data_IF_715457990176
#
_entry.id   IF_715457990176
#
_cell.length_a   1.000
_cell.length_b   1.000
_cell.length_c   1.000
_cell.angle_alpha   90.00
_cell.angle_beta   90.00
_cell.angle_gamma   90.00
#
_symmetry.space_group_name_H-M   'P 1'
#
loop_
_entity.id
_entity.type
_entity.pdbx_description
1 polymer ?
#
# COMPACT_ATOMS: atom_id res chain seq x y z
N UNK A 1 -58.58 -0.72 -33.28
CA UNK A 1 -58.53 0.74 -33.27
C UNK A 1 -57.24 0.65 -32.69
N UNK A 2 -56.17 1.29 -33.17
CA UNK A 2 -54.44 1.80 -32.83
C UNK A 2 -53.82 1.01 -31.64
N UNK A 3 -52.67 0.23 -31.47
CA UNK A 3 -51.71 0.79 -32.43
C UNK A 3 -50.78 1.50 -31.72
N UNK A 4 -49.60 1.43 -31.14
CA UNK A 4 -48.62 1.92 -30.83
C UNK A 4 -46.86 1.32 -30.91
N UNK A 5 -46.12 1.77 -31.95
CA UNK A 5 -45.29 1.58 -32.66
C UNK A 5 -44.50 0.95 -31.96
N UNK A 6 -42.67 -0.10 -31.93
CA UNK A 6 -41.88 0.07 -31.77
C UNK A 6 -40.94 1.09 -32.44
N UNK A 7 -39.40 0.84 -31.82
CA UNK A 7 -38.14 1.78 -32.57
C UNK A 7 -37.23 0.69 -31.62
N UNK A 8 -36.61 -0.35 -32.85
CA UNK A 8 -35.65 -1.02 -32.81
C UNK A 8 -34.48 -0.26 -33.59
N UNK A 9 -33.16 0.27 -32.81
CA UNK A 9 -31.85 1.18 -33.43
C UNK A 9 -30.79 0.51 -33.46
N UNK A 10 -30.85 -0.68 -34.56
CA UNK A 10 -29.67 -0.91 -35.55
C UNK A 10 -28.60 -0.52 -36.03
N UNK A 11 -27.29 -0.36 -35.27
CA UNK A 11 -26.41 0.45 -36.02
C UNK A 11 -25.12 -0.92 -35.80
N UNK A 12 -24.86 -1.68 -36.98
CA UNK A 12 -23.96 -2.30 -36.89
C UNK A 12 -22.35 -1.67 -37.74
N UNK A 13 -21.53 -2.15 -37.11
CA UNK A 13 -20.20 -1.47 -37.26
C UNK A 13 -19.56 -2.70 -37.90
N UNK A 14 -19.78 -2.82 -39.23
CA UNK A 14 -18.94 -4.25 -39.77
C UNK A 14 -16.91 -3.52 -40.36
N UNK A 15 -16.27 -4.03 -40.07
CA UNK A 15 -14.91 -4.55 -40.55
C UNK A 15 -14.33 -6.09 -40.14
N UNK A 16 -14.14 -6.56 -41.32
CA UNK A 16 -13.85 -6.63 -42.54
C UNK A 16 -12.34 -7.38 -42.52
N UNK A 17 -12.33 -9.29 -42.82
CA UNK A 17 -11.49 -9.24 -42.72
C UNK A 17 -10.85 -9.87 -43.58
N UNK A 18 -9.48 -9.61 -43.66
CA UNK A 18 -8.26 -9.28 -44.72
C UNK A 18 -6.98 -10.02 -44.40
N UNK A 19 -7.11 -11.42 -45.21
CA UNK A 19 -6.25 -12.00 -45.07
C UNK A 19 -4.77 -11.91 -46.34
N UNK A 20 -3.83 -11.72 -46.44
CA UNK A 20 -2.79 -11.84 -47.82
C UNK A 20 -1.16 -12.24 -47.06
N UNK A 21 -1.18 -13.61 -47.42
CA UNK A 21 0.07 -14.62 -47.53
C UNK A 21 0.96 -13.75 -48.78
N UNK A 22 2.07 -13.84 -48.71
CA UNK A 22 3.02 -13.15 -49.59
C UNK A 22 4.67 -13.38 -49.15
N UNK A 23 5.49 -14.56 -49.72
CA UNK A 23 6.66 -14.99 -49.61
C UNK A 23 7.15 -14.16 -50.34
N UNK A 24 7.86 -13.67 -50.67
CA UNK A 24 9.58 -13.33 -51.67
C UNK A 24 10.27 -12.36 -50.44
N UNK A 25 11.53 -12.84 -50.20
CA UNK A 25 12.77 -12.84 -51.42
C UNK A 25 14.30 -12.53 -51.05
N UNK A 26 15.32 -13.06 -50.86
CA UNK A 26 16.79 -12.33 -50.31
C UNK A 26 17.08 -11.71 -51.44
N UNK A 27 17.76 -10.81 -51.43
CA UNK A 27 18.94 -9.55 -52.31
C UNK A 27 19.76 -9.06 -51.37
N UNK A 28 20.98 -9.54 -51.54
CA UNK A 28 22.34 -8.95 -51.44
C UNK A 28 22.75 -7.22 -51.84
N UNK A 29 23.17 -6.79 -51.12
CA UNK A 29 23.90 -5.00 -51.26
C UNK A 29 25.05 -5.09 -51.10
N UNK A 30 25.94 -5.29 -51.35
CA UNK A 30 27.63 -5.35 -50.98
C UNK A 30 27.97 -3.55 -51.25
N UNK A 31 28.41 -3.02 -51.10
CA UNK A 31 29.40 -1.98 -50.85
C UNK A 31 30.00 -0.66 -50.14
N UNK A 32 30.77 -0.02 -49.89
CA UNK A 32 32.82 -0.45 -49.81
C UNK A 32 32.96 0.03 -48.92
N UNK A 33 34.30 -0.07 -48.77
CA UNK A 33 35.24 0.34 -47.82
C UNK A 33 35.78 1.62 -48.49
N UNK A 34 35.74 2.24 -47.77
CA UNK A 34 36.60 3.68 -47.92
C UNK A 34 37.66 4.28 -46.87
N UNK A 35 39.20 4.00 -47.18
CA UNK A 35 40.35 5.16 -46.82
C UNK A 35 40.32 6.42 -46.25
N UNK A 36 40.76 6.66 -45.06
CA UNK A 36 41.72 7.50 -44.93
C UNK A 36 41.37 9.01 -44.94
N UNK A 37 41.70 9.90 -43.78
CA UNK A 37 42.96 10.63 -43.65
C UNK A 37 42.78 11.45 -42.07
N UNK A 38 44.48 11.23 -41.61
CA UNK A 38 44.51 11.29 -40.80
C UNK A 38 44.69 13.28 -39.90
N UNK A 39 44.57 13.59 -38.91
CA UNK A 39 44.92 14.67 -38.00
C UNK A 39 45.08 14.66 -36.98
N UNK A 40 46.53 14.75 -36.88
CA UNK A 40 47.22 14.65 -35.17
C UNK A 40 46.69 15.98 -34.80
N UNK A 41 46.48 16.53 -33.39
CA UNK A 41 47.75 16.34 -32.25
C UNK A 41 47.35 16.83 -31.12
N UNK A 42 47.03 16.44 -30.13
CA UNK A 42 47.00 16.61 -28.69
C UNK A 42 46.33 15.75 -27.75
N UNK A 43 47.59 14.95 -27.32
CA UNK A 43 47.05 13.52 -26.37
C UNK A 43 46.53 14.09 -25.05
N UNK A 44 45.66 14.11 -24.54
CA UNK A 44 45.19 14.13 -23.14
C UNK A 44 45.52 12.32 -22.82
N UNK A 45 46.50 12.54 -21.55
CA UNK A 45 47.12 11.26 -21.07
C UNK A 45 46.36 10.24 -20.98
N UNK A 46 46.29 9.18 -22.06
CA UNK A 46 46.00 7.85 -22.10
C UNK A 46 46.26 6.86 -21.31
N UNK A 47 45.25 6.51 -20.48
CA UNK A 47 45.25 5.42 -19.31
C UNK A 47 45.78 4.14 -20.68
N UNK A 48 46.49 3.22 -19.98
CA UNK A 48 46.80 1.85 -20.25
C UNK A 48 45.46 1.49 -21.09
N UNK A 49 45.82 0.94 -22.76
CA UNK A 49 44.90 0.60 -23.78
C UNK A 49 44.20 -0.72 -22.88
N UNK A 50 43.11 -0.32 -22.23
CA UNK A 50 42.18 -1.55 -22.22
C UNK A 50 41.44 -2.26 -23.64
N UNK A 51 42.38 -3.16 -23.92
CA UNK A 51 41.71 -4.19 -25.49
C UNK A 51 40.29 -4.37 -24.81
N UNK A 52 39.36 -3.80 -25.58
CA UNK A 52 37.63 -4.03 -24.86
C UNK A 52 37.94 -5.83 -26.37
N UNK A 53 38.35 -6.75 -25.43
CA UNK A 53 37.92 -8.13 -25.78
C UNK A 53 36.57 -8.79 -26.08
N UNK A 54 36.11 -7.91 -27.20
CA UNK A 54 34.65 -8.85 -27.73
C UNK A 54 34.75 -9.90 -28.29
N UNK A 55 34.37 -11.15 -27.13
CA UNK A 55 33.76 -12.30 -27.59
C UNK A 55 33.36 -12.17 -28.90
N UNK A 56 33.84 -12.90 -29.82
CA UNK A 56 32.88 -13.14 -31.14
C UNK A 56 32.22 -13.93 -31.07
N UNK A 57 30.82 -13.51 -31.23
CA UNK A 57 29.31 -14.10 -31.09
C UNK A 57 28.57 -13.41 -29.71
N UNK A 58 28.99 -12.47 -28.82
CA UNK A 58 28.18 -12.26 -27.85
C UNK A 58 27.97 -10.36 -28.03
N UNK A 59 27.14 -10.59 -29.18
CA UNK A 59 26.45 -9.27 -29.69
C UNK A 59 24.78 -9.72 -27.88
N UNK A 60 25.66 -9.55 -26.93
CA UNK A 60 24.57 -8.93 -25.92
C UNK A 60 23.59 -7.96 -26.37
N UNK A 61 23.03 -8.14 -27.60
CA UNK A 61 21.54 -7.89 -27.73
C UNK A 61 20.64 -8.11 -26.92
N UNK A 62 20.87 -7.61 -25.42
CA UNK A 62 19.79 -7.88 -24.37
C UNK A 62 18.23 -7.73 -25.09
N UNK A 63 17.98 -8.42 -25.83
CA UNK A 63 16.28 -8.76 -26.47
C UNK A 63 15.61 -8.86 -24.68
N UNK A 64 15.83 -7.86 -23.97
CA UNK A 64 14.34 -7.90 -22.79
C UNK A 64 13.24 -8.22 -23.66
N UNK A 65 13.13 -10.08 -23.35
CA UNK A 65 11.74 -10.56 -23.46
C UNK A 65 10.94 -9.64 -23.35
N UNK A 66 9.55 -9.68 -24.08
CA UNK A 66 8.54 -8.99 -23.62
C UNK A 66 8.38 -9.38 -21.94
N UNK A 67 8.20 -10.73 -21.57
CA UNK A 67 8.04 -10.94 -20.00
C UNK A 67 9.55 -10.23 -19.34
N UNK A 68 10.49 -10.05 -19.48
CA UNK A 68 11.61 -9.54 -18.65
C UNK A 68 10.89 -7.70 -18.65
N UNK A 69 10.39 -7.01 -19.67
CA UNK A 69 9.94 -5.81 -19.60
C UNK A 69 8.77 -5.55 -18.96
N UNK A 70 7.54 -6.85 -18.90
CA UNK A 70 6.42 -6.47 -18.46
C UNK A 70 6.92 -6.68 -16.27
N UNK A 71 8.17 -7.29 -16.19
CA UNK A 71 8.12 -7.05 -14.75
C UNK A 71 9.48 -6.71 -14.16
N UNK A 72 9.98 -5.41 -15.13
CA UNK A 72 11.77 -4.83 -14.83
C UNK A 72 11.57 -4.52 -13.28
N UNK A 73 12.94 -4.49 -13.55
CA UNK A 73 13.23 -4.37 -12.07
C UNK A 73 13.01 -3.10 -11.13
N UNK A 74 12.44 -2.46 -11.82
CA UNK A 74 11.47 -0.89 -11.62
C UNK A 74 10.48 -1.23 -11.31
N UNK A 75 9.50 -1.87 -11.77
CA UNK A 75 8.30 -2.07 -11.57
C UNK A 75 7.33 -3.58 -11.02
N UNK A 76 8.59 -3.84 -9.71
CA UNK A 76 7.85 -5.04 -8.95
C UNK A 76 6.82 -4.87 -8.63
N UNK A 77 5.54 -4.88 -8.91
CA UNK A 77 3.96 -5.28 -8.17
C UNK A 77 4.25 -6.48 -6.99
N UNK A 78 3.56 -5.83 -5.94
CA UNK A 78 3.25 -6.67 -4.76
C UNK A 78 2.65 -7.62 -5.20
N UNK A 79 2.42 -8.87 -4.52
CA UNK A 79 2.00 -10.18 -4.73
C UNK A 79 0.72 -9.79 -4.68
N UNK A 80 0.13 -9.06 -3.57
CA UNK A 80 -1.19 -8.81 -3.18
C UNK A 80 -2.14 -8.83 -4.50
N UNK A 81 -1.98 -7.80 -5.00
CA UNK A 81 -2.38 -6.71 -6.05
C UNK A 81 -2.13 -7.47 -7.25
N UNK A 82 -1.14 -8.61 -7.37
CA UNK A 82 -0.90 -9.12 -8.72
C UNK A 82 -1.85 -10.37 -8.80
N UNK A 83 -2.39 -11.22 -7.68
CA UNK A 83 -3.05 -12.35 -7.01
C UNK A 83 -4.31 -11.56 -7.29
N UNK A 84 -5.21 -10.18 -7.01
CA UNK A 84 -6.39 -9.44 -7.39
C UNK A 84 -6.35 -9.33 -8.66
N UNK A 85 -5.85 -8.98 -9.33
CA UNK A 85 -5.81 -8.21 -11.07
C UNK A 85 -6.21 -9.54 -11.90
N UNK A 86 -5.67 -10.80 -10.88
CA UNK A 86 -6.08 -12.34 -11.58
C UNK A 86 -7.06 -12.65 -11.55
N UNK A 87 -7.77 -11.95 -10.30
CA UNK A 87 -9.27 -12.93 -10.19
C UNK A 87 -10.03 -11.51 -10.30
N UNK A 88 -10.03 -10.59 -11.29
CA UNK A 88 -10.89 -9.68 -11.83
C UNK A 88 -10.73 -10.00 -13.01
N UNK A 89 -9.74 -11.27 -13.69
CA UNK A 89 -9.98 -11.70 -15.01
C UNK A 89 -11.41 -13.08 -14.80
N UNK A 90 -11.30 -13.47 -13.79
CA UNK A 90 -12.31 -14.70 -13.52
C UNK A 90 -13.56 -13.88 -13.25
N UNK A 91 -13.79 -12.92 -13.25
CA UNK A 91 -15.02 -12.40 -12.82
C UNK A 91 -16.32 -11.99 -13.84
N UNK A 92 -17.21 -12.00 -13.68
CA UNK A 92 -18.74 -11.91 -14.57
C UNK A 92 -18.68 -11.29 -15.80
N UNK A 93 -17.86 -9.94 -15.26
CA UNK A 93 -17.64 -8.60 -16.13
C UNK A 93 -16.72 -8.76 -17.28
N UNK A 94 -15.85 -9.51 -17.04
CA UNK A 94 -14.76 -10.22 -17.99
C UNK A 94 -15.41 -10.58 -19.36
N UNK A 95 -14.98 -10.33 -20.67
CA UNK A 95 -15.70 -11.06 -21.49
C UNK A 95 -15.42 -12.48 -21.32
N UNK A 96 -15.87 -13.59 -21.65
CA UNK A 96 -15.97 -15.10 -21.80
C UNK A 96 -14.75 -15.58 -22.18
N UNK A 97 -14.32 -15.34 -23.25
CA UNK A 97 -13.06 -15.53 -24.17
C UNK A 97 -11.74 -14.76 -23.44
N UNK A 98 -11.82 -14.10 -22.06
CA UNK A 98 -10.63 -13.27 -21.71
C UNK A 98 -10.54 -13.91 -20.27
N UNK A 99 -11.89 -15.00 -19.36
CA UNK A 99 -12.17 -15.55 -18.23
C UNK A 99 -10.30 -16.95 -18.98
N UNK A 100 -10.29 -16.64 -17.57
CA UNK A 100 -9.54 -18.33 -16.85
C UNK A 100 -10.32 -19.16 -17.16
N UNK A 101 -9.61 -19.99 -18.09
CA UNK A 101 -10.05 -21.24 -18.84
C UNK A 101 -9.77 -22.20 -16.94
N UNK A 102 -10.39 -23.28 -16.79
CA UNK A 102 -10.32 -24.31 -15.62
C UNK A 102 -8.81 -24.95 -15.46
N UNK A 103 -8.35 -25.29 -16.60
CA UNK A 103 -6.86 -25.77 -16.75
C UNK A 103 -5.82 -24.36 -16.33
N UNK A 104 -6.05 -23.52 -17.06
CA UNK A 104 -5.06 -21.73 -16.86
C UNK A 104 -5.20 -21.47 -14.88
N UNK A 105 -6.28 -21.89 -14.66
CA UNK A 105 -6.67 -21.70 -13.05
C UNK A 105 -6.23 -22.52 -12.28
N UNK A 106 -6.25 -24.07 -12.64
CA UNK A 106 -5.30 -24.97 -11.78
C UNK A 106 -3.92 -24.84 -11.64
N UNK A 107 -3.51 -24.76 -13.28
CA UNK A 107 -1.96 -24.55 -13.05
C UNK A 107 -1.44 -23.11 -12.41
N UNK A 108 -2.10 -21.84 -12.53
CA UNK A 108 -1.94 -20.87 -11.74
C UNK A 108 -1.67 -21.55 -10.11
N UNK A 109 -3.09 -21.94 -8.94
CA UNK A 109 -3.24 -22.45 -8.51
C UNK A 109 -1.47 -23.09 -7.93
N UNK A 110 -1.33 -24.26 -8.86
CA UNK A 110 -0.20 -24.85 -8.62
C UNK A 110 0.98 -24.80 -8.62
N UNK A 111 1.21 -23.17 -8.95
CA UNK A 111 2.51 -22.78 -9.59
C UNK A 111 2.56 -21.55 -7.71
N UNK A 112 1.32 -21.00 -7.78
CA UNK A 112 1.30 -20.39 -6.61
C UNK A 112 1.80 -21.31 -5.26
N UNK A 113 1.17 -22.44 -5.07
CA UNK A 113 1.06 -23.35 -3.94
C UNK A 113 2.85 -23.64 -3.53
N UNK A 114 3.27 -24.03 -5.46
CA UNK A 114 4.71 -24.43 -5.72
C UNK A 114 5.79 -23.13 -4.86
N UNK A 115 5.60 -22.11 -4.88
CA UNK A 115 6.09 -20.89 -4.61
C UNK A 115 6.16 -20.88 -3.01
N UNK A 116 4.40 -21.19 -2.50
CA UNK A 116 4.47 -20.99 -1.03
C UNK A 116 5.31 -21.99 -0.21
N UNK A 117 5.22 -23.32 -1.41
CA UNK A 117 6.45 -24.46 -0.63
C UNK A 117 7.46 -24.11 -0.31
N UNK A 118 8.18 -23.72 -1.64
CA UNK A 118 9.47 -23.23 -1.92
C UNK A 118 9.92 -22.66 -1.08
N UNK A 119 9.09 -20.92 -0.84
CA UNK A 119 9.33 -20.40 0.68
C UNK A 119 9.18 -20.97 2.50
N UNK A 120 8.32 -21.97 2.53
CA UNK A 120 8.64 -22.54 3.60
C UNK A 120 9.74 -23.37 4.08
N UNK A 121 10.52 -24.25 2.63
CA UNK A 121 11.35 -24.42 2.95
C UNK A 121 12.58 -23.89 3.16
N UNK A 122 12.96 -22.52 2.51
CA UNK A 122 13.88 -21.53 2.57
C UNK A 122 13.99 -20.96 3.85
N UNK A 123 12.30 -20.20 4.35
CA UNK A 123 12.24 -19.98 5.92
C UNK A 123 12.97 -21.19 6.82
N UNK A 124 12.48 -22.33 6.89
CA UNK A 124 12.67 -23.95 7.83
C UNK A 124 14.29 -24.42 7.26
N UNK A 125 15.06 -23.71 6.52
CA UNK A 125 16.47 -24.40 5.96
C UNK A 125 17.87 -23.25 6.60
N UNK A 126 17.43 -21.93 6.02
CA UNK A 126 18.23 -20.83 6.46
C UNK A 126 17.75 -19.34 7.33
N UNK A 127 16.15 -20.26 7.53
CA UNK A 127 15.88 -18.86 8.71
C UNK A 127 16.50 -18.71 10.34
N UNK A 128 17.01 -20.09 10.85
CA UNK A 128 17.89 -20.02 11.88
C UNK A 128 19.35 -19.52 11.87
N UNK A 129 19.87 -19.90 10.56
CA UNK A 129 21.29 -19.41 10.05
C UNK A 129 21.26 -17.39 10.15
N UNK A 130 20.28 -17.49 9.23
CA UNK A 130 19.62 -15.70 8.79
C UNK A 130 19.62 -14.48 10.38
N UNK A 131 18.98 -15.27 11.18
CA UNK A 131 19.04 -14.83 12.75
C UNK A 131 20.10 -14.97 13.34
N UNK A 132 21.20 -16.05 13.60
CA UNK A 132 22.29 -15.89 14.06
C UNK A 132 23.11 -14.78 13.39
N UNK A 133 23.22 -14.81 11.78
CA UNK A 133 24.09 -13.66 11.49
C UNK A 133 23.63 -12.31 11.49
N UNK A 134 22.01 -12.29 11.29
CA UNK A 134 21.58 -11.36 12.29
C UNK A 134 21.71 -10.04 13.52
N UNK A 135 21.95 -11.47 14.30
CA UNK A 135 22.63 -11.06 15.82
C UNK A 135 23.82 -10.58 15.84
N UNK A 136 24.61 -11.21 14.90
CA UNK A 136 26.28 -10.12 14.49
C UNK A 136 26.06 -9.16 14.53
N UNK A 137 25.13 -8.29 13.69
CA UNK A 137 25.10 -6.91 12.73
C UNK A 137 24.96 -6.05 14.17
N UNK A 138 25.17 -4.81 13.99
CA UNK A 138 25.19 -3.27 14.75
C UNK A 138 23.52 -3.49 14.29
N UNK A 139 23.29 -2.59 15.96
CA UNK A 139 21.82 -2.84 16.12
C UNK A 139 21.27 -2.03 15.16
N UNK A 140 21.25 -0.84 14.74
CA UNK A 140 20.33 0.12 13.64
C UNK A 140 20.36 -0.94 12.63
N UNK A 141 21.04 -2.12 12.01
CA UNK A 141 20.71 -2.97 10.84
C UNK A 141 19.69 -4.09 11.11
N UNK A 142 20.38 -4.64 12.50
CA UNK A 142 19.37 -5.40 13.01
C UNK A 142 17.68 -5.57 12.26
N UNK A 143 17.01 -4.32 12.57
CA UNK A 143 15.99 -4.06 12.66
C UNK A 143 15.52 -4.39 11.09
N UNK A 144 16.45 -3.63 10.40
CA UNK A 144 15.94 -3.87 8.83
C UNK A 144 15.69 -5.62 8.52
N UNK A 145 17.17 -6.48 8.35
CA UNK A 145 17.16 -7.12 8.12
C UNK A 145 16.04 -8.46 8.70
N UNK A 146 15.90 -8.41 10.34
CA UNK A 146 14.86 -9.04 10.70
C UNK A 146 13.40 -8.76 10.04
N UNK A 147 13.62 -7.35 10.00
CA UNK A 147 11.64 -7.58 9.05
C UNK A 147 11.63 -7.69 7.43
N UNK A 148 12.91 -8.21 6.86
CA UNK A 148 12.92 -8.92 5.72
C UNK A 148 12.56 -10.14 5.95
N UNK A 149 12.81 -10.84 7.02
CA UNK A 149 12.86 -11.96 7.30
C UNK A 149 11.26 -12.57 7.91
N UNK A 150 11.33 -11.83 8.78
CA UNK A 150 9.35 -11.26 8.94
C UNK A 150 8.69 -11.50 7.58
N UNK A 151 8.91 -10.27 6.20
CA UNK A 151 7.99 -10.14 5.39
C UNK A 151 8.33 -11.57 4.95
N UNK A 152 9.26 -12.45 4.41
CA UNK A 152 9.16 -13.54 3.50
C UNK A 152 7.70 -14.46 4.58
N UNK A 153 7.81 -14.89 5.86
CA UNK A 153 7.05 -15.61 6.75
C UNK A 153 5.52 -15.05 6.28
N UNK A 154 5.52 -13.62 6.29
CA UNK A 154 4.31 -13.08 6.25
C UNK A 154 3.67 -13.70 4.74
N UNK A 155 4.62 -13.94 3.69
CA UNK A 155 4.14 -14.16 2.26
C UNK A 155 3.83 -15.61 2.93
N UNK A 156 4.39 -16.12 3.31
CA UNK A 156 4.04 -18.13 3.76
C UNK A 156 2.06 -17.94 4.28
N UNK A 157 2.82 -17.32 5.48
CA UNK A 157 1.14 -17.13 6.19
C UNK A 157 0.26 -16.75 5.25
N UNK A 158 0.18 -15.75 4.48
CA UNK A 158 -0.56 -14.93 3.59
C UNK A 158 -1.18 -16.37 2.27
N UNK A 159 -0.45 -16.47 1.65
CA UNK A 159 -0.48 -17.73 0.82
C UNK A 159 -1.17 -19.15 1.44
N UNK A 160 -0.90 -19.49 2.54
CA UNK A 160 -1.58 -20.36 3.50
C UNK A 160 -3.04 -20.72 3.84
N UNK A 161 -3.14 -18.54 4.21
CA UNK A 161 -4.46 -18.13 4.30
C UNK A 161 -5.34 -18.35 3.46
N UNK A 162 -5.03 -17.70 1.96
CA UNK A 162 -5.24 -18.13 0.50
C UNK A 162 -5.84 -19.50 0.32
N UNK A 163 -4.61 -20.59 0.37
CA UNK A 163 -5.02 -21.93 0.15
C UNK A 163 -5.96 -22.44 1.12
N UNK A 164 -5.88 -22.13 2.24
CA UNK A 164 -7.45 -22.50 3.06
C UNK A 164 -8.71 -21.84 3.11
N UNK A 165 -8.60 -20.61 2.43
CA UNK A 165 -9.92 -19.54 1.98
C UNK A 165 -10.62 -20.16 0.68
N UNK A 166 -9.91 -21.48 0.09
CA UNK A 166 -10.63 -21.97 -1.11
C UNK A 166 -9.28 -21.98 -2.58
N UNK A 167 -8.57 -21.39 -2.24
CA UNK A 167 -6.74 -20.66 -3.09
C UNK A 167 -6.85 -19.54 -3.66
N UNK A 168 -6.44 -18.98 -4.67
CA UNK A 168 -6.45 -17.73 -5.39
C UNK A 168 -8.04 -17.34 -6.08
N UNK A 169 -8.98 -17.77 -6.69
CA UNK A 169 -10.00 -18.30 -7.30
C UNK A 169 -11.01 -18.48 -6.49
N UNK A 170 -10.80 -19.35 -5.01
CA UNK A 170 -11.87 -19.57 -4.31
C UNK A 170 -12.87 -18.59 -3.88
N UNK A 171 -13.93 -19.50 -5.00
CA UNK A 171 -15.35 -18.69 -4.56
C UNK A 171 -15.53 -17.98 -3.19
N UNK A 172 -15.15 -16.84 -2.38
CA UNK A 172 -15.57 -16.33 -1.55
C UNK A 172 -17.06 -16.86 -1.23
N UNK A 173 -17.63 -18.16 -0.13
CA UNK A 173 -18.36 -19.19 -0.55
C UNK A 173 -19.20 -17.78 0.74
N UNK A 174 -20.43 -16.99 -0.25
CA UNK A 174 -21.06 -16.28 0.54
C UNK A 174 -21.28 -16.49 1.76
N UNK A 175 -20.82 -15.56 3.04
CA UNK A 175 -21.01 -15.92 4.12
C UNK A 175 -22.73 -15.85 4.13
N UNK A 176 -22.78 -17.33 4.56
CA UNK A 176 -25.03 -17.13 4.05
C UNK A 176 -25.31 -16.10 4.97
N UNK A 177 -25.67 -15.18 4.14
CA UNK A 177 -26.36 -13.95 4.88
C UNK A 177 -27.51 -14.08 6.33
N UNK A 178 -27.60 -15.36 6.63
CA UNK A 178 -28.85 -15.98 7.50
C UNK A 178 -27.76 -17.21 8.78
N UNK A 179 -26.52 -17.13 8.50
CA UNK A 179 -25.50 -16.93 10.06
C UNK A 179 -26.12 -16.47 10.79
N UNK A 180 -27.22 -16.77 12.09
CA UNK A 180 -27.05 -16.40 12.91
C UNK A 180 -26.03 -15.23 13.64
N UNK A 181 -26.48 -14.45 14.12
CA UNK A 181 -25.11 -13.14 14.62
C UNK A 181 -24.73 -14.05 15.88
N UNK A 182 -23.15 -14.52 15.89
CA UNK A 182 -22.75 -15.47 16.84
C UNK A 182 -22.72 -13.95 17.80
N UNK A 183 -23.33 -14.47 18.92
CA UNK A 183 -23.48 -13.43 20.00
C UNK A 183 -22.14 -14.05 20.00
N UNK A 184 -21.69 -12.19 20.66
CA UNK A 184 -19.80 -11.67 20.70
C UNK A 184 -19.35 -13.51 21.95
N UNK A 185 -19.06 -14.33 21.45
CA UNK A 185 -18.93 -15.44 22.86
C UNK A 185 -17.89 -14.28 23.73
N UNK A 186 -18.28 -14.73 24.45
CA UNK A 186 -17.79 -14.23 25.88
C UNK A 186 -16.60 -14.73 25.83
N UNK A 187 -15.51 -14.18 26.07
CA UNK A 187 -13.99 -14.78 25.98
C UNK A 187 -13.80 -15.72 26.80
N UNK A 188 -14.23 -16.74 26.87
CA UNK A 188 -13.29 -17.39 27.83
C UNK A 188 -12.27 -17.00 28.12
N UNK A 189 -11.82 -17.55 29.14
CA UNK A 189 -10.24 -17.10 29.61
C UNK A 189 -9.78 -18.93 29.05
N UNK A 190 -10.08 -18.59 28.05
CA UNK A 190 -8.97 -20.13 27.91
C UNK A 190 -7.24 -19.75 27.88
N UNK A 191 -6.83 -19.54 29.26
CA UNK A 191 -5.67 -19.96 30.06
C UNK A 191 -5.36 -21.41 29.20
N UNK A 192 -4.41 -21.19 28.25
CA UNK A 192 -3.64 -22.68 27.85
C UNK A 192 -2.99 -23.06 26.74
N UNK A 193 -2.72 -21.61 25.89
CA UNK A 193 -1.85 -21.96 24.91
C UNK A 193 -1.58 -20.25 24.28
N UNK A 194 -0.66 -19.25 25.13
CA UNK A 194 0.35 -18.53 24.86
C UNK A 194 1.49 -19.16 24.62
N UNK A 195 1.93 -18.96 23.11
CA UNK A 195 3.35 -19.41 22.62
C UNK A 195 3.85 -18.25 23.25
N UNK A 196 5.01 -19.05 24.17
CA UNK A 196 6.31 -18.51 25.13
C UNK A 196 6.89 -17.57 23.94
N UNK A 197 6.88 -16.76 22.92
CA UNK A 197 7.69 -16.21 22.17
C UNK A 197 8.19 -14.57 22.40
N UNK A 198 7.23 -13.43 23.38
CA UNK A 198 7.13 -12.11 23.71
C UNK A 198 7.57 -11.85 25.02
N UNK A 199 7.99 -12.99 25.81
CA UNK A 199 8.79 -12.49 27.01
C UNK A 199 10.10 -11.89 27.05
N UNK A 200 10.83 -12.52 25.79
CA UNK A 200 12.26 -12.02 26.55
C UNK A 200 12.79 -10.93 25.72
N UNK A 201 11.64 -9.82 25.28
CA UNK A 201 12.62 -8.68 24.60
C UNK A 201 11.47 -7.42 25.15
N UNK A 202 10.74 -7.93 26.06
CA UNK A 202 9.76 -6.13 27.01
C UNK A 202 10.51 -6.01 27.77
N UNK A 203 11.55 -6.76 28.36
CA UNK A 203 13.05 -5.85 29.07
C UNK A 203 13.69 -5.00 29.04
N UNK A 204 13.73 -4.69 27.44
CA UNK A 204 14.74 -3.74 26.80
C UNK A 204 14.79 -2.66 26.43
N UNK A 205 12.94 -2.43 26.32
CA UNK A 205 12.56 -1.14 26.16
C UNK A 205 12.57 -0.45 27.41
N UNK A 206 13.46 0.10 27.72
CA UNK A 206 13.38 1.44 29.03
C UNK A 206 12.63 2.38 28.90
N UNK A 207 11.92 2.30 29.86
CA UNK A 207 11.03 4.08 29.63
C UNK A 207 11.13 5.22 29.50
N UNK A 208 12.05 5.12 28.73
CA UNK A 208 12.42 6.88 28.11
C UNK A 208 11.56 6.98 26.70
N UNK A 209 10.59 8.19 27.24
CA UNK A 209 9.59 8.90 26.85
C UNK A 209 10.49 9.74 25.23
N UNK A 210 9.47 10.19 24.49
CA UNK A 210 10.10 10.82 23.43
C UNK A 210 10.59 11.98 23.17
N UNK A 211 12.03 11.92 23.56
CA UNK A 211 12.72 13.20 23.70
C UNK A 211 12.87 13.43 22.52
N UNK A 212 12.69 14.60 21.81
CA UNK A 212 12.70 15.16 20.50
C UNK A 212 14.56 15.34 20.12
N UNK A 213 14.61 14.48 19.29
CA UNK A 213 16.14 14.72 18.75
C UNK A 213 15.86 15.43 17.68
N UNK A 214 15.93 16.73 17.59
CA UNK A 214 16.49 17.97 16.79
C UNK A 214 17.42 18.04 17.27
N UNK A 215 18.72 17.96 16.99
CA UNK A 215 20.01 18.45 16.70
C UNK A 215 21.13 17.67 15.42
N UNK A 216 21.10 18.30 14.46
CA UNK A 216 21.90 17.97 13.25
C UNK A 216 23.54 18.59 13.85
N UNK A 217 24.04 17.18 14.54
CA UNK A 217 25.38 17.07 14.74
C UNK A 217 26.23 15.98 13.85
N UNK A 218 25.83 16.68 12.63
CA UNK A 218 27.27 16.24 11.37
C UNK A 218 28.63 15.66 11.65
N UNK A 219 28.78 15.20 12.87
CA UNK A 219 30.05 13.61 13.16
C UNK A 219 30.02 12.39 12.23
N UNK A 220 30.41 12.83 10.90
CA UNK A 220 31.02 11.85 10.10
C UNK A 220 32.54 10.73 11.36
N UNK A 221 31.96 10.22 11.98
CA UNK A 221 32.40 8.97 12.85
C UNK A 221 32.50 7.93 11.57
N UNK A 222 33.40 7.72 10.86
CA UNK A 222 33.55 6.53 9.96
C UNK A 222 34.00 5.28 10.87
N UNK A 223 33.13 5.28 11.61
CA UNK A 223 33.37 3.92 12.48
C UNK A 223 33.79 2.86 11.24
N UNK A 224 35.08 2.20 11.55
CA UNK A 224 35.93 1.35 10.63
C UNK A 224 34.58 0.14 10.79
N UNK A 225 34.07 -0.54 9.80
CA UNK A 225 33.37 -1.50 8.62
C UNK A 225 34.35 -2.75 9.01
N UNK A 226 35.14 -2.84 10.19
CA UNK A 226 35.72 -3.93 10.54
C UNK A 226 36.02 -5.53 10.53
N UNK A 227 34.56 -5.89 10.20
CA UNK A 227 33.96 -7.64 11.01
C UNK A 227 32.67 -7.45 9.81
N UNK A 228 31.59 -6.79 9.32
CA UNK A 228 30.72 -7.37 8.90
C UNK A 228 30.81 -7.14 7.49
N UNK A 229 31.77 -7.50 6.40
CA UNK A 229 31.63 -7.46 5.22
C UNK A 229 31.17 -8.23 4.92
N UNK A 230 31.65 -9.58 5.31
CA UNK A 230 31.46 -11.32 5.07
C UNK A 230 29.91 -11.34 5.24
N UNK A 231 29.73 -11.10 6.40
CA UNK A 231 27.84 -11.27 7.32
C UNK A 231 27.20 -10.48 6.08
N UNK A 232 27.53 -9.63 5.72
CA UNK A 232 26.60 -8.55 4.59
C UNK A 232 26.93 -9.32 3.28
N UNK A 233 27.78 -9.78 2.51
CA UNK A 233 28.14 -10.82 1.70
C UNK A 233 26.94 -11.83 1.57
N UNK A 234 26.74 -12.37 3.14
CA UNK A 234 26.41 -13.85 2.82
C UNK A 234 25.30 -13.74 3.01
N UNK A 235 24.11 -12.44 3.99
CA UNK A 235 23.14 -12.51 4.38
C UNK A 235 22.56 -11.42 2.18
N UNK A 236 23.21 -10.69 1.57
CA UNK A 236 23.02 -10.92 0.06
C UNK A 236 23.00 -11.77 -0.52
N UNK A 237 23.46 -13.12 -0.41
CA UNK A 237 23.64 -14.08 -1.42
C UNK A 237 22.62 -15.12 -0.84
N UNK A 238 21.97 -15.30 0.88
CA UNK A 238 20.80 -16.06 0.44
C UNK A 238 19.19 -15.28 0.36
N UNK A 239 19.96 -13.75 0.14
CA UNK A 239 18.49 -12.92 -0.16
C UNK A 239 18.28 -13.27 -1.65
N UNK A 240 19.33 -13.34 -2.22
CA UNK A 240 19.55 -14.10 -4.08
C UNK A 240 19.15 -14.90 -4.16
N UNK A 241 19.52 -16.15 -3.49
CA UNK A 241 18.91 -17.49 -3.31
C UNK A 241 17.29 -17.53 -2.98
N UNK A 242 16.91 -17.15 -2.38
CA UNK A 242 15.43 -17.08 -1.45
C UNK A 242 14.17 -16.79 -3.46
N UNK A 243 13.30 -18.08 -3.12
CA UNK A 243 12.52 -18.04 -4.30
C UNK A 243 11.87 -16.61 -4.02
N UNK A 244 12.03 -16.25 -5.48
CA UNK A 244 11.64 -14.91 -5.85
C UNK A 244 10.17 -14.15 -6.22
N UNK A 245 9.40 -13.28 -5.98
CA UNK A 245 7.93 -13.05 -6.11
C UNK A 245 8.10 -12.88 -7.81
N UNK A 246 9.20 -12.28 -8.65
CA UNK A 246 9.05 -11.77 -9.65
C UNK A 246 9.11 -13.31 -10.87
N UNK A 247 10.17 -14.21 -9.96
CA UNK A 247 9.80 -15.52 -10.85
C UNK A 247 8.65 -16.05 -11.13
N UNK A 248 7.85 -16.30 -9.95
CA UNK A 248 6.59 -16.54 -9.57
C UNK A 248 5.49 -16.16 -10.11
N UNK A 249 5.38 -14.29 -10.70
CA UNK A 249 4.98 -13.65 -11.55
C UNK A 249 5.42 -14.11 -13.20
N UNK A 250 6.30 -13.98 -13.31
CA UNK A 250 6.57 -14.53 -14.74
C UNK A 250 6.32 -15.58 -15.48
N UNK A 251 6.13 -17.07 -14.51
CA UNK A 251 5.62 -17.98 -14.43
C UNK A 251 3.86 -18.29 -15.08
N UNK A 252 3.20 -17.47 -14.10
CA UNK A 252 1.88 -16.98 -13.89
C UNK A 252 1.84 -16.54 -15.23
N UNK A 253 2.25 -15.39 -15.17
CA UNK A 253 2.43 -14.43 -16.56
C UNK A 253 2.13 -15.62 -17.90
N UNK A 254 3.68 -16.38 -17.79
CA UNK A 254 3.32 -17.23 -18.98
C UNK A 254 2.20 -18.29 -19.52
N UNK A 255 1.72 -18.48 -18.39
CA UNK A 255 0.13 -19.30 -18.42
C UNK A 255 -1.15 -18.59 -18.87
N UNK A 256 -1.11 -16.91 -19.05
CA UNK A 256 -2.06 -16.37 -19.77
C UNK A 256 -2.32 -16.41 -21.16
N UNK A 257 -3.28 -16.49 -21.69
CA UNK A 257 -3.23 -15.72 -23.04
C UNK A 257 -2.81 -14.15 -23.48
N UNK A 258 -2.37 -13.95 -25.14
CA UNK A 258 -1.96 -12.77 -25.16
C UNK A 258 -3.22 -11.26 -24.62
N UNK A 259 -4.36 -11.86 -25.17
CA UNK A 259 -5.44 -11.03 -24.52
C UNK A 259 -5.69 -10.49 -22.95
N UNK A 260 -5.58 -12.24 -22.39
CA UNK A 260 -5.25 -11.81 -21.09
C UNK A 260 -4.49 -11.42 -20.41
N UNK A 261 -3.21 -11.42 -21.28
CA UNK A 261 -1.83 -10.30 -20.56
C UNK A 261 -2.60 -9.06 -21.01
N UNK A 262 -2.94 -8.49 -21.99
CA UNK A 262 -3.22 -6.86 -22.26
C UNK A 262 -4.35 -6.32 -21.23
N UNK A 263 -5.50 -7.23 -20.70
CA UNK A 263 -6.33 -6.78 -20.12
C UNK A 263 -5.60 -6.88 -18.41
N UNK A 264 -4.96 -7.99 -18.31
CA UNK A 264 -4.34 -8.22 -16.94
C UNK A 264 -3.35 -6.87 -16.73
N UNK A 265 -2.30 -6.54 -17.81
CA UNK A 265 -1.20 -5.55 -17.25
C UNK A 265 -2.18 -4.16 -17.24
N UNK A 266 -3.35 -3.89 -17.96
CA UNK A 266 -4.18 -2.73 -17.95
C UNK A 266 -4.34 -2.38 -16.35
N UNK A 267 -4.96 -3.57 -16.01
CA UNK A 267 -5.24 -3.39 -14.12
C UNK A 267 -3.93 -3.24 -12.91
N UNK A 268 -2.95 -3.82 -13.89
CA UNK A 268 -1.62 -3.67 -12.81
C UNK A 268 -1.50 -2.24 -13.01
N UNK A 269 -1.05 -1.86 -14.23
CA UNK A 269 -1.08 -0.19 -14.78
C UNK A 269 -1.86 0.72 -13.56
N UNK A 270 -3.01 0.35 -13.81
CA UNK A 270 -4.41 1.35 -13.48
C UNK A 270 -3.55 1.58 -11.54
N UNK A 271 -3.70 0.26 -10.98
CA UNK A 271 -2.83 -0.22 -9.10
C UNK A 271 -1.83 1.03 -9.27
N UNK A 272 -0.50 0.81 -10.55
CA UNK A 272 0.59 1.25 -9.88
C UNK A 272 0.57 2.87 -10.07
N UNK A 273 -0.37 3.22 -10.90
CA UNK A 273 -0.62 5.03 -11.27
C UNK A 273 -1.24 5.45 -9.94
N UNK A 274 -2.16 4.53 -9.10
CA UNK A 274 -2.86 5.02 -8.03
C UNK A 274 -1.77 4.58 -6.85
N UNK A 275 -1.06 3.52 -6.94
CA UNK A 275 -0.01 3.94 -5.50
C UNK A 275 0.83 4.61 -5.86
N UNK A 276 1.25 5.01 -6.56
CA UNK A 276 2.31 6.14 -7.19
C UNK A 276 0.85 7.60 -6.79
N UNK A 277 0.52 8.05 -7.03
CA UNK A 277 -0.27 9.01 -6.35
C UNK A 277 -0.29 8.93 -5.49
N UNK A 278 -0.98 8.21 -4.44
CA UNK A 278 -1.28 7.86 -3.17
C UNK A 278 0.30 8.23 -2.31
N UNK A 279 1.45 7.33 -2.72
CA UNK A 279 2.58 7.74 -2.09
C UNK A 279 2.98 9.17 -2.14
N UNK A 280 2.37 9.70 -3.31
CA UNK A 280 3.13 11.40 -3.61
C UNK A 280 2.05 12.03 -2.51
N UNK A 281 1.15 11.82 -2.50
CA UNK A 281 -0.11 12.78 -1.90
C UNK A 281 0.32 12.46 -0.62
N UNK A 282 0.72 11.12 0.32
CA UNK A 282 1.79 11.13 2.07
C UNK A 282 2.91 12.01 1.98
N UNK A 283 3.49 11.78 0.70
CA UNK A 283 5.22 12.32 0.65
C UNK A 283 4.71 13.88 0.54
N UNK A 284 3.75 14.57 0.00
CA UNK A 284 3.03 16.16 0.56
C UNK A 284 2.57 16.11 1.70
N UNK A 285 1.96 15.15 2.21
CA UNK A 285 1.21 15.54 3.53
C UNK A 285 2.36 15.55 4.76
N UNK A 286 3.42 14.41 4.75
CA UNK A 286 4.74 14.67 5.86
C UNK A 286 5.39 15.92 5.60
N UNK A 287 5.24 16.35 4.51
CA UNK A 287 6.43 17.46 4.21
C UNK A 287 5.60 19.20 4.83
N UNK A 288 3.97 19.07 4.22
CA UNK A 288 2.99 19.73 5.48
C UNK A 288 3.07 19.49 6.86
N UNK A 289 3.18 18.43 7.12
CA UNK A 289 3.45 18.29 8.81
C UNK A 289 5.01 18.36 9.09
N UNK A 290 5.77 18.58 8.44
CA UNK A 290 7.10 18.89 8.60
C UNK A 290 6.95 20.47 8.56
N UNK A 291 6.88 20.67 7.44
CA UNK A 291 6.70 22.49 7.28
C UNK A 291 5.64 23.34 9.15
N UNK A 292 4.49 22.76 8.95
CA UNK A 292 3.91 23.26 10.61
C UNK A 292 4.53 22.88 11.48
N UNK A 293 5.40 21.68 11.72
CA UNK A 293 6.69 21.77 13.02
C UNK A 293 7.65 22.34 13.07
N UNK A 294 7.63 22.71 12.01
CA UNK A 294 9.09 23.84 11.54
C UNK A 294 8.84 24.96 11.67
N UNK A 295 7.95 25.37 11.48
CA UNK A 295 7.02 27.01 11.51
C UNK A 295 7.23 26.83 13.12
N UNK A 296 7.75 28.30 13.74
CA UNK A 296 8.36 28.49 15.16
C UNK A 296 7.14 29.13 15.37
N UNK A 297 6.14 28.42 15.91
CA UNK A 297 5.34 29.17 17.32
C UNK A 297 5.58 30.15 17.55
N UNK A 298 5.41 31.16 16.92
CA UNK A 298 5.95 33.09 17.36
C UNK A 298 4.80 32.80 18.40
N UNK A 299 5.07 32.35 19.86
CA UNK A 299 4.60 32.63 20.60
C UNK A 299 4.43 34.10 20.87
N UNK A 300 3.36 34.31 20.33
CA UNK A 300 2.41 36.08 20.69
C UNK A 300 2.84 36.11 21.73
N UNK A 301 4.08 36.75 23.02
CA UNK A 301 4.17 37.30 23.90
C UNK A 301 2.70 38.33 24.55
N UNK A 302 1.62 37.36 24.08
CA UNK A 302 0.77 38.15 25.00
C UNK A 302 0.08 37.30 26.34
N UNK A 303 0.63 37.58 27.17
CA UNK A 303 0.89 37.19 28.37
C UNK A 303 -0.30 36.36 29.09
N UNK A 304 0.02 34.92 29.79
CA UNK A 304 -0.65 33.87 29.94
C UNK A 304 -1.78 34.60 31.14
N UNK A 305 -3.17 35.37 31.00
CA UNK A 305 -4.16 35.91 31.36
C UNK A 305 -4.98 34.51 31.80
N UNK A 306 -4.60 33.64 32.65
CA UNK A 306 -5.51 33.00 33.23
C UNK A 306 -6.14 31.71 32.76
N UNK A 307 -5.59 30.89 33.70
CA UNK A 307 -6.13 29.69 33.75
C UNK A 307 -7.76 29.35 33.22
N UNK A 308 -7.63 28.31 32.05
CA UNK A 308 -8.97 28.23 31.84
C UNK A 308 -10.43 27.66 32.84
N UNK A 309 -9.51 27.13 33.72
CA UNK A 309 -10.83 26.56 35.18
C UNK A 309 -10.44 27.93 36.06
N UNK A 310 -10.24 28.97 35.63
CA UNK A 310 -10.69 30.47 36.81
C UNK A 310 -11.76 30.80 35.55
N UNK A 311 -11.82 31.15 34.12
CA UNK A 311 -12.57 31.24 33.56
C UNK A 311 -14.19 30.39 33.40
N UNK A 312 -13.81 29.60 33.23
CA UNK A 312 -15.62 28.78 33.64
C UNK A 312 -16.19 28.65 35.20
N UNK A 313 -15.47 29.59 36.28
CA UNK A 313 -16.14 30.00 37.02
C UNK A 313 -16.43 31.32 36.74
N UNK A 314 -16.27 32.13 36.11
CA UNK A 314 -16.16 33.60 35.86
C UNK A 314 -17.95 33.46 34.68
N UNK A 315 -18.51 32.62 34.86
CA UNK A 315 -19.49 32.66 33.56
C UNK A 315 -19.26 32.90 32.09
N UNK A 316 -17.63 32.25 31.95
CA UNK A 316 -17.21 32.41 30.44
C UNK A 316 -18.40 32.21 29.55
N UNK A 317 -19.01 32.89 28.49
CA UNK A 317 -19.78 32.74 27.70
C UNK A 317 -19.32 31.42 27.11
N UNK A 318 -20.59 30.37 26.48
CA UNK A 318 -19.98 29.29 25.94
C UNK A 318 -20.19 29.76 24.22
N UNK A 319 -18.72 30.42 23.66
CA UNK A 319 -18.69 30.99 22.44
C UNK A 319 -18.46 29.75 21.70
N UNK A 320 -19.63 29.43 20.78
CA UNK A 320 -19.30 28.08 19.65
C UNK A 320 -19.34 29.51 18.43
N UNK A 321 -18.67 29.04 17.39
CA UNK A 321 -18.86 29.59 16.14
C UNK A 321 -19.69 29.49 15.01
N UNK A 322 -20.57 30.16 14.33
CA UNK A 322 -21.58 29.87 13.48
C UNK A 322 -21.66 28.65 13.03
N UNK A 323 -20.42 28.22 12.08
CA UNK A 323 -20.68 26.86 11.79
C UNK A 323 -20.48 25.98 12.70
N UNK A 324 -20.09 25.76 13.73
CA UNK A 324 -20.45 24.89 14.53
C UNK A 324 -21.95 24.78 15.15
N UNK A 325 -22.82 25.96 15.29
CA UNK A 325 -23.61 26.04 16.02
C UNK A 325 -24.73 25.59 14.64
N UNK A 326 -24.40 25.56 13.36
CA UNK A 326 -25.48 25.11 12.24
C UNK A 326 -25.30 23.49 12.22
N UNK A 327 -23.82 23.22 12.27
CA UNK A 327 -23.62 21.64 12.57
C UNK A 327 -24.21 21.16 13.55
N UNK A 328 -24.48 20.86 14.89
CA UNK A 328 -25.04 20.94 15.78
C UNK A 328 -26.80 20.74 15.98
N UNK A 329 -26.91 21.75 15.29
CA UNK A 329 -28.28 22.43 14.94
C UNK A 329 -29.06 20.54 13.77
N UNK A 330 -28.14 20.41 13.04
CA UNK A 330 -28.58 19.44 11.98
C UNK A 330 -28.60 18.12 12.54
N UNK A 331 -27.47 17.95 13.63
CA UNK A 331 -26.84 16.73 14.28
C UNK A 331 -28.71 16.89 15.27
N UNK A 332 -29.30 17.30 15.96
CA UNK A 332 -29.87 17.58 17.18
C UNK A 332 -31.56 17.38 16.35
N UNK A 333 -31.25 17.48 14.73
CA UNK A 333 -32.79 17.34 14.31
C UNK A 333 -33.20 16.03 13.85
N UNK A 334 -31.66 15.29 13.93
CA UNK A 334 -32.11 13.39 14.23
C UNK A 334 -32.73 13.32 15.03
N UNK A 335 -33.18 13.92 16.33
CA UNK A 335 -33.89 13.60 17.11
C UNK A 335 -33.03 13.39 19.00
N UNK A 336 -31.69 13.56 18.67
CA UNK A 336 -31.07 12.79 20.25
C UNK A 336 -29.83 13.95 20.09
N UNK A 337 -29.52 14.14 21.64
CA UNK A 337 -28.48 14.99 21.95
C UNK A 337 -27.23 13.78 21.66
N UNK A 338 -26.23 13.86 21.67
CA UNK A 338 -25.19 13.01 21.78
C UNK A 338 -24.66 13.82 22.75
N UNK A 339 -23.77 12.53 23.24
CA UNK A 339 -23.34 12.41 25.05
C UNK A 339 -22.40 13.85 25.19
N UNK A 340 -21.46 13.42 24.12
CA UNK A 340 -20.07 14.40 23.96
C UNK A 340 -20.93 16.10 24.24
N UNK A 341 -22.11 16.24 23.60
CA UNK A 341 -22.24 17.85 23.43
C UNK A 341 -23.26 17.95 24.66
N UNK A 342 -23.96 17.08 25.15
CA UNK A 342 -25.07 17.13 26.76
C UNK A 342 -23.73 17.32 27.53
N UNK A 343 -22.55 16.86 27.87
CA UNK A 343 -21.27 17.23 29.00
C UNK A 343 -20.97 18.46 28.67
N UNK A 344 -20.98 19.19 27.83
CA UNK A 344 -20.20 20.60 27.58
C UNK A 344 -21.21 21.67 27.40
N UNK A 345 -22.50 20.92 27.68
CA UNK A 345 -23.92 22.44 27.90
C UNK A 345 -23.83 23.26 29.37
N UNK A 346 -23.43 24.82 29.85
CA UNK A 346 -23.65 24.77 31.10
C UNK A 346 -24.55 24.20 31.68
N UNK A 347 -24.21 24.05 33.37
CA UNK A 347 -24.97 23.13 34.28
C UNK A 347 -26.40 23.73 34.46
N UNK A 348 -26.83 24.93 33.96
CA UNK A 348 -28.07 26.00 33.90
C UNK A 348 -29.19 25.12 32.97
N UNK A 349 -28.27 24.66 31.49
CA UNK A 349 -28.86 24.34 30.82
C UNK A 349 -29.41 22.93 30.34
N UNK A 350 -28.29 22.09 30.95
CA UNK A 350 -28.60 20.86 31.58
C UNK A 350 -29.95 20.46 32.47
N UNK A 351 -29.57 21.31 33.11
CA UNK A 351 -30.48 21.25 34.51
C UNK A 351 -32.17 21.35 33.94
N UNK A 352 -32.25 22.51 33.31
CA UNK A 352 -33.37 22.80 32.42
C UNK A 352 -33.69 21.83 31.40
N UNK A 353 -32.84 21.27 30.45
CA UNK A 353 -33.34 20.24 29.26
C UNK A 353 -33.37 18.63 30.24
N UNK A 354 -32.91 18.96 31.20
CA UNK A 354 -33.24 17.36 32.25
C UNK A 354 -34.70 17.31 32.62
N UNK A 355 -35.31 18.54 33.18
CA UNK A 355 -36.78 18.81 33.40
C UNK A 355 -37.87 18.64 32.07
N UNK A 356 -37.20 18.41 31.07
CA UNK A 356 -38.54 17.72 30.32
C UNK A 356 -38.17 16.51 29.67
N UNK A 357 -39.27 15.82 29.19
CA UNK A 357 -39.27 14.54 27.68
C UNK A 357 -37.98 14.45 27.32
N UNK A 358 -37.71 13.13 26.93
CA UNK A 358 -36.50 13.05 26.17
C UNK A 358 -36.41 13.71 25.29
N UNK A 359 -38.01 13.12 24.38
CA UNK A 359 -38.51 13.66 23.03
C UNK A 359 -38.11 15.15 22.69
N UNK A 360 -38.52 16.27 23.77
CA UNK A 360 -38.34 17.78 23.67
C UNK A 360 -37.10 18.52 23.85
N UNK A 361 -36.52 17.39 24.04
CA UNK A 361 -34.69 17.66 24.95
C UNK A 361 -33.98 18.06 23.64
N UNK A 362 -34.07 18.04 22.72
CA UNK A 362 -33.03 18.00 21.39
C UNK A 362 -34.25 19.37 20.51
N UNK A 363 -35.43 19.72 20.62
CA UNK A 363 -35.99 20.81 19.97
C UNK A 363 -35.97 22.08 20.93
N UNK A 364 -35.68 21.80 22.28
CA UNK A 364 -35.47 22.45 23.31
C UNK A 364 -33.75 23.47 23.23
N UNK A 365 -33.02 22.35 23.10
CA UNK A 365 -31.99 22.76 22.71
C UNK A 365 -31.49 23.43 21.53
N UNK A 366 -32.26 23.52 20.50
CA UNK A 366 -32.52 24.09 18.89
C UNK A 366 -32.61 25.15 19.40
N UNK A 367 -34.13 25.43 20.20
CA UNK A 367 -34.24 27.08 20.33
C UNK A 367 -33.52 27.89 21.63
N UNK A 368 -32.79 27.40 21.91
CA UNK A 368 -31.96 27.69 23.05
C UNK A 368 -30.72 28.19 22.07
N UNK A 369 -30.08 27.60 21.00
CA UNK A 369 -29.11 27.71 20.47
C UNK A 369 -29.05 29.46 19.16
N UNK A 370 -30.38 29.16 18.47
CA UNK A 370 -31.43 30.23 17.64
C UNK A 370 -31.40 31.70 18.58
N UNK A 371 -31.87 31.20 19.94
CA UNK A 371 -32.08 32.63 20.52
C UNK A 371 -30.84 33.12 20.52
N UNK A 372 -29.56 32.38 21.11
CA UNK A 372 -28.43 33.08 21.27
C UNK A 372 -27.95 33.87 20.29
N UNK A 373 -28.09 32.77 18.75
CA UNK A 373 -27.81 33.51 17.28
C UNK A 373 -27.70 35.05 17.35
N UNK A 374 -29.53 35.00 17.82
CA UNK A 374 -29.99 36.45 16.94
C UNK A 374 -29.59 37.58 18.00
N UNK A 375 -29.03 37.30 19.32
CA UNK A 375 -29.37 38.21 20.34
C UNK A 375 -27.76 38.59 19.97
N UNK A 376 -26.70 38.30 19.35
CA UNK A 376 -25.47 38.72 18.66
C UNK A 376 -25.58 40.10 17.91
N UNK A 377 -26.89 40.18 17.14
CA UNK A 377 -26.65 40.85 16.19
C UNK A 377 -27.44 42.41 16.33
N UNK A 378 -28.07 42.77 17.24
CA UNK A 378 -28.58 43.55 17.59
C UNK A 378 -27.58 44.96 18.56
N UNK A 379 -26.33 44.63 18.94
CA UNK A 379 -25.31 44.92 20.12
C UNK A 379 -24.15 45.40 19.14
#
# INVERSE_FOLDING_TARGET
>A
MTGNAGKTGNTGRGWGAGLAAGAIGLVWCVWPVGLAVAQSEDAPLAGPTVESRELPGVREEYVESETSRAFGAAQRVPLQPFLQGLRELNTEETAAELRLSPEQTAEIRDEVRRYGAELAVFIETHGEPIREMVADLPQSERGRALGELRSVSRVVEMLDRIERGGGVFGERRARAPGGEPREPRERAEDEGFRLEFDAGMRGMMGDDGPSAMTDSGESAMAMTDDGTPDIRARLRELRTAAPSVAGLQTRVWAVLSPGQREVFGASLDEYLSEARAENEARRMRRQAEQREAETPKVESDVAPAGTLRQRAAAGGEFNLSDEAVDRLVRVLSMGDIPQRVWDRLPSQVRSRLSALPEAERAAALTRWLQERRGSVDDG
#
